data_IF_667717767589
#
_entry.id   IF_667717767589
#
_cell.length_a   1.000
_cell.length_b   1.000
_cell.length_c   1.000
_cell.angle_alpha   90.00
_cell.angle_beta   90.00
_cell.angle_gamma   90.00
#
_symmetry.space_group_name_H-M   'P 1'
#
loop_
_entity.id
_entity.type
_entity.pdbx_description
1 polymer ?
#
# COMPACT_ATOMS: atom_id res chain seq x y z
N UNK A 1 36.27 2.96 -16.17
CA UNK A 1 35.97 1.68 -15.35
C UNK A 1 35.28 1.33 -13.85
N UNK A 2 36.08 2.55 -13.58
CA UNK A 2 35.04 2.99 -11.67
C UNK A 2 34.16 3.79 -11.99
N UNK A 3 33.53 4.03 -13.08
CA UNK A 3 32.21 5.05 -13.02
C UNK A 3 31.31 4.04 -13.27
N UNK A 4 31.37 2.78 -13.75
CA UNK A 4 30.30 1.83 -14.26
C UNK A 4 29.57 0.97 -12.96
N UNK A 5 30.70 0.80 -11.94
CA UNK A 5 30.70 0.35 -11.20
C UNK A 5 29.58 0.47 -9.61
N UNK A 6 29.70 1.81 -9.80
CA UNK A 6 29.23 2.42 -8.66
C UNK A 6 27.93 2.59 -8.90
N UNK A 7 27.04 2.89 -10.35
CA UNK A 7 25.68 3.11 -10.59
C UNK A 7 24.80 1.65 -10.68
N UNK A 8 25.81 0.61 -10.53
CA UNK A 8 25.16 -0.75 -9.92
C UNK A 8 24.72 -0.94 -8.61
N UNK A 9 24.87 -0.05 -7.62
CA UNK A 9 24.86 0.02 -6.71
C UNK A 9 23.60 0.64 -5.91
N UNK A 10 23.04 1.74 -6.38
CA UNK A 10 21.55 2.55 -6.51
C UNK A 10 21.06 1.34 -5.66
N UNK A 11 20.63 1.10 -4.76
CA UNK A 11 19.40 0.74 -3.78
C UNK A 11 17.92 1.04 -4.49
N UNK A 12 18.15 2.05 -4.90
CA UNK A 12 16.91 2.80 -5.88
C UNK A 12 16.30 1.96 -6.99
N UNK A 13 17.24 1.31 -7.41
CA UNK A 13 16.99 0.41 -8.90
C UNK A 13 16.06 -0.93 -8.82
N UNK A 14 16.36 -1.47 -7.62
CA UNK A 14 16.02 -2.57 -6.73
C UNK A 14 14.54 -2.24 -6.30
N UNK A 15 14.19 -1.17 -5.58
CA UNK A 15 13.29 -1.16 -4.55
C UNK A 15 11.80 0.08 -5.15
N UNK A 16 11.23 -0.44 -5.64
CA UNK A 16 9.74 0.41 -6.21
C UNK A 16 9.65 1.26 -5.52
N UNK A 17 9.88 2.74 -5.69
CA UNK A 17 9.57 4.01 -5.20
C UNK A 17 7.93 3.86 -4.16
N UNK A 18 8.04 3.85 -2.81
CA UNK A 18 6.79 3.81 -2.12
C UNK A 18 5.65 4.88 -2.54
N UNK A 19 5.64 5.57 -3.56
CA UNK A 19 4.45 6.22 -4.20
C UNK A 19 4.06 5.66 -5.32
N UNK A 20 4.74 5.09 -5.64
CA UNK A 20 4.33 4.29 -7.05
C UNK A 20 3.82 2.67 -6.95
N UNK A 21 3.66 2.42 -5.56
CA UNK A 21 3.19 1.04 -5.35
C UNK A 21 1.21 0.80 -5.48
N UNK A 22 0.79 1.57 -5.46
CA UNK A 22 -0.40 2.03 -6.16
C UNK A 22 -0.57 1.56 -7.78
N UNK A 23 0.31 1.66 -8.81
CA UNK A 23 0.01 1.14 -10.25
C UNK A 23 0.21 -0.61 -10.29
N UNK A 24 0.34 -1.17 -8.62
CA UNK A 24 1.03 -2.66 -9.32
C UNK A 24 -0.47 -3.36 -8.63
N UNK A 25 -1.70 -2.29 -7.92
CA UNK A 25 -3.05 -3.01 -7.56
C UNK A 25 -3.65 -2.76 -8.80
N UNK A 26 -4.27 -4.30 -8.75
CA UNK A 26 -5.34 -4.72 -9.86
C UNK A 26 -6.72 -3.81 -9.12
N UNK A 27 -7.11 -2.89 -9.43
CA UNK A 27 -8.36 -1.52 -8.87
C UNK A 27 -8.87 -1.70 -10.55
N UNK A 28 -10.25 -1.74 -10.65
CA UNK A 28 -11.02 -0.91 -11.38
C UNK A 28 -11.01 0.33 -11.34
N UNK A 29 -10.51 1.31 -11.98
CA UNK A 29 -10.11 2.95 -12.14
C UNK A 29 -11.72 3.65 -10.84
N UNK A 30 -11.55 4.49 -10.80
CA UNK A 30 -12.59 5.15 -10.15
C UNK A 30 -12.34 6.63 -9.98
N UNK A 31 -12.70 7.41 -9.41
CA UNK A 31 -13.40 8.96 -9.37
C UNK A 31 -11.37 9.44 -8.90
N UNK A 32 -11.49 10.46 -9.25
CA UNK A 32 -9.42 10.92 -8.79
C UNK A 32 -9.31 10.79 -7.37
N UNK A 33 -10.28 11.27 -6.32
CA UNK A 33 -10.11 11.48 -4.99
C UNK A 33 -10.38 9.99 -4.67
N UNK A 34 -10.52 8.67 -5.29
CA UNK A 34 -9.97 7.46 -4.97
C UNK A 34 -8.81 6.72 -5.13
N UNK A 35 -8.89 7.61 -5.97
CA UNK A 35 -7.18 6.86 -6.51
C UNK A 35 -6.30 7.72 -6.19
N UNK A 36 -6.29 8.96 -5.68
CA UNK A 36 -5.56 9.41 -4.54
C UNK A 36 -5.58 9.26 -3.61
N UNK A 37 -6.29 8.57 -2.81
CA UNK A 37 -6.32 7.75 -1.37
C UNK A 37 -5.40 6.28 -1.37
N UNK A 38 -6.65 5.87 -2.88
CA UNK A 38 -5.38 4.46 -2.76
C UNK A 38 -3.37 4.62 -3.03
N UNK A 39 -3.30 5.97 -3.48
CA UNK A 39 -1.98 6.32 -3.80
C UNK A 39 -1.22 6.30 -2.13
N UNK A 40 -1.95 6.91 -1.42
CA UNK A 40 -1.36 7.40 0.07
C UNK A 40 -1.88 6.25 0.85
N UNK A 41 -2.62 5.20 0.73
CA UNK A 41 -2.80 4.03 1.35
C UNK A 41 -1.75 3.35 1.35
N UNK A 42 -1.71 2.81 0.17
CA UNK A 42 -0.56 1.89 -0.94
C UNK A 42 1.03 2.48 -0.15
N UNK A 43 1.25 3.76 -0.43
CA UNK A 43 2.54 4.11 0.05
C UNK A 43 2.58 4.03 1.59
N UNK A 44 1.25 4.56 2.77
CA UNK A 44 1.80 3.84 3.80
C UNK A 44 2.17 2.46 4.20
N UNK A 45 1.00 1.76 3.43
CA UNK A 45 1.25 0.10 3.91
C UNK A 45 2.49 -0.21 3.26
N UNK A 46 3.20 -0.17 2.29
CA UNK A 46 4.75 0.25 1.91
C UNK A 46 6.15 0.79 3.46
N UNK A 47 5.65 1.44 3.38
CA UNK A 47 6.72 2.25 4.79
C UNK A 47 6.27 1.65 5.61
N UNK A 48 5.09 0.87 6.19
CA UNK A 48 4.56 0.17 7.27
C UNK A 48 5.48 -0.81 7.52
N UNK A 49 4.93 -1.65 6.04
CA UNK A 49 5.83 -2.92 5.93
C UNK A 49 7.02 -3.22 5.80
N UNK A 50 7.82 -1.71 5.49
CA UNK A 50 9.96 -1.80 5.44
C UNK A 50 10.04 -1.78 7.33
N UNK A 51 9.25 -0.90 7.52
CA UNK A 51 9.43 -0.46 8.89
C UNK A 51 9.38 -1.49 10.20
N UNK A 52 8.83 -2.45 9.83
CA UNK A 52 8.06 -3.47 10.76
C UNK A 52 8.93 -5.05 10.10
N UNK A 53 9.82 -4.88 9.25
CA UNK A 53 9.87 -5.95 8.47
C UNK A 53 9.19 -7.20 8.13
N UNK A 54 8.02 -6.86 7.38
CA UNK A 54 7.00 -8.23 7.39
C UNK A 54 6.58 -7.66 6.06
N UNK A 55 5.97 -8.41 5.22
CA UNK A 55 5.39 -8.39 3.89
C UNK A 55 4.14 -7.86 3.98
N UNK A 56 3.75 -6.50 2.70
CA UNK A 56 2.93 -5.78 2.77
C UNK A 56 1.43 -6.30 3.22
N UNK A 57 1.77 -8.09 2.49
CA UNK A 57 0.22 -8.14 2.29
C UNK A 57 0.03 -8.97 3.69
N UNK A 58 0.91 -9.01 5.08
CA UNK A 58 0.48 -9.28 5.97
C UNK A 58 -0.15 -8.02 7.42
N UNK A 59 0.46 -6.99 6.64
CA UNK A 59 -0.48 -5.97 7.31
C UNK A 59 -1.98 -5.56 6.51
N UNK A 60 -1.94 -5.56 5.20
CA UNK A 60 -3.12 -4.89 4.55
C UNK A 60 -3.19 -5.59 3.39
N UNK A 61 -4.16 -6.63 2.82
CA UNK A 61 -4.61 -7.06 1.76
C UNK A 61 -4.69 -5.98 0.49
N UNK A 62 -4.49 -6.46 -0.40
CA UNK A 62 -4.67 -5.37 -1.92
C UNK A 62 -6.25 -5.41 -1.79
N UNK A 63 -7.06 -6.36 -1.83
CA UNK A 63 -8.51 -6.20 -1.81
C UNK A 63 -9.11 -4.85 -0.87
N UNK A 64 -8.55 -5.34 0.38
CA UNK A 64 -8.97 -4.63 1.64
C UNK A 64 -8.70 -2.97 1.70
N UNK A 65 -7.30 -2.56 0.94
CA UNK A 65 -6.88 -1.78 0.75
C UNK A 65 -7.40 -0.68 -0.44
N UNK A 66 -7.88 -1.59 -1.36
CA UNK A 66 -8.81 -0.84 -2.43
C UNK A 66 -10.35 -0.28 -1.87
N UNK A 67 -10.89 -1.14 -1.23
CA UNK A 67 -12.38 -1.50 -0.50
C UNK A 67 -12.22 -0.23 -0.02
N UNK A 68 -11.18 -0.05 1.07
CA UNK A 68 -11.03 1.26 2.13
C UNK A 68 -10.68 2.15 1.48
N UNK A 69 -10.26 2.09 0.11
CA UNK A 69 -9.81 3.70 -0.69
C UNK A 69 -11.37 4.28 -1.26
N UNK A 70 -12.10 2.89 -1.60
CA UNK A 70 -13.33 3.23 -2.40
C UNK A 70 -14.80 3.71 -1.43
N UNK A 71 -14.78 2.80 -0.05
CA UNK A 71 -15.41 3.53 1.42
C UNK A 71 -15.78 4.47 1.30
N UNK A 72 -14.15 4.97 1.43
CA UNK A 72 -13.61 5.99 2.37
C UNK A 72 -14.75 6.37 3.74
N UNK A 73 -14.36 5.39 4.83
CA UNK A 73 -15.22 5.46 5.47
C UNK A 73 -15.10 6.75 6.63
N UNK A 74 -15.85 7.63 7.26
CA UNK A 74 -15.67 8.74 8.21
C UNK A 74 -16.14 8.30 9.71
N UNK A 75 -16.32 7.52 10.14
CA UNK A 75 -16.60 7.01 11.19
C UNK A 75 -15.96 5.43 11.21
N UNK A 76 -16.05 4.80 12.63
CA UNK A 76 -15.48 3.86 13.10
C UNK A 76 -16.20 2.68 13.31
N UNK A 77 -17.83 2.88 12.84
CA UNK A 77 -18.94 2.43 12.34
C UNK A 77 -18.71 1.92 10.80
N UNK A 78 -18.47 2.66 10.26
CA UNK A 78 -18.35 2.62 8.77
C UNK A 78 -16.96 2.00 8.34
N UNK A 79 -16.04 2.29 9.29
CA UNK A 79 -14.46 1.45 8.92
C UNK A 79 -14.89 -0.41 9.76
N UNK A 80 -15.47 -0.37 10.51
CA UNK A 80 -15.88 -1.75 10.37
C UNK A 80 -16.49 -2.73 9.54
N UNK A 81 -17.31 -2.04 8.45
CA UNK A 81 -17.62 -2.68 7.58
C UNK A 81 -16.63 -3.12 6.67
N UNK A 82 -15.56 -2.44 6.70
CA UNK A 82 -14.36 -3.03 5.31
C UNK A 82 -14.16 -4.11 5.26
N UNK A 83 -14.29 -4.98 4.44
CA UNK A 83 -13.91 -6.43 4.30
C UNK A 83 -12.52 -6.77 4.28
N UNK A 84 -12.20 -7.89 5.18
CA UNK A 84 -11.08 -8.79 5.32
C UNK A 84 -10.07 -7.45 5.99
N UNK A 85 -10.35 -6.57 6.90
CA UNK A 85 -9.56 -5.85 7.69
C UNK A 85 -9.35 -6.60 9.10
N UNK A 86 -7.87 -7.34 9.60
CA UNK A 86 -8.05 -7.75 10.96
C UNK A 86 -8.46 -6.72 11.85
N UNK A 87 -9.72 -7.23 12.69
CA UNK A 87 -10.53 -6.54 13.90
C UNK A 87 -9.58 -7.45 14.98
N UNK A 88 -8.34 -7.08 14.96
CA UNK A 88 -7.93 -7.44 16.23
C UNK A 88 -8.26 -8.80 16.97
N UNK A 89 -8.32 -9.84 15.34
CA UNK A 89 -8.05 -11.20 16.28
C UNK A 89 -6.92 -11.14 16.91
N UNK A 90 -7.27 -11.55 18.14
CA UNK A 90 -6.39 -12.57 19.19
C UNK A 90 -6.15 -13.72 18.85
N UNK A 91 -5.03 -13.96 18.59
CA UNK A 91 -4.39 -15.41 18.52
C UNK A 91 -3.32 -15.12 19.01
#
# INVERSE_FOLDING_TARGET
MESEIASLSALSLYLPAPETMWKRLKFRGGKPSMVNRLAKLAQWRELEAQKRDVPRNRLLRDDTLIDLAGSNPKTAAEFKKIRGFPWGRNR
#
